data_IF_021685455167
#
_entry.id   IF_021685455167
#
_cell.length_a   1.000
_cell.length_b   1.000
_cell.length_c   1.000
_cell.angle_alpha   90.00
_cell.angle_beta   90.00
_cell.angle_gamma   90.00
#
_symmetry.space_group_name_H-M   'P 1'
#
loop_
_entity.id
_entity.type
_entity.pdbx_description
1 polymer ?
#
# COMPACT_ATOMS: atom_id res chain seq x y z
N UNK A 1 -5.70 -21.58 -10.19
CA UNK A 1 -5.16 -21.24 -8.96
C UNK A 1 -6.36 -20.28 -8.55
N UNK A 2 -6.82 -19.82 -7.47
CA UNK A 2 -7.83 -19.06 -7.15
C UNK A 2 -6.94 -18.07 -6.42
N UNK A 3 -7.26 -16.63 -6.57
CA UNK A 3 -6.88 -15.13 -5.84
C UNK A 3 -8.22 -14.83 -6.12
N UNK A 4 -8.06 -14.23 -4.45
CA UNK A 4 -9.27 -13.19 -3.67
C UNK A 4 -8.85 -11.77 -3.03
N UNK A 5 -9.10 -10.98 -3.42
CA UNK A 5 -9.21 -9.64 -2.76
C UNK A 5 -9.78 -9.25 -1.95
N UNK A 6 -9.54 -9.19 -0.87
CA UNK A 6 -10.77 -8.87 0.27
C UNK A 6 -10.44 -8.18 1.06
N UNK A 7 -11.26 -7.22 1.85
CA UNK A 7 -11.21 -6.50 3.34
C UNK A 7 -10.57 -7.02 4.28
N UNK A 8 -10.05 -6.52 5.36
CA UNK A 8 -9.40 -7.47 6.19
C UNK A 8 -9.57 -6.83 7.45
N UNK A 9 -9.09 -7.50 8.62
CA UNK A 9 -8.89 -6.98 9.64
C UNK A 9 -7.69 -6.86 10.60
N UNK A 10 -7.41 -5.84 11.43
CA UNK A 10 -5.98 -5.20 11.79
C UNK A 10 -5.21 -6.71 12.03
N UNK A 11 -5.61 -7.28 12.68
CA UNK A 11 -5.37 -8.28 13.22
C UNK A 11 -4.57 -9.33 12.21
N UNK A 12 -5.26 -9.21 11.28
CA UNK A 12 -5.20 -10.71 10.05
C UNK A 12 -3.95 -9.46 9.32
N UNK A 13 -3.84 -8.34 9.17
CA UNK A 13 -2.33 -7.53 8.21
C UNK A 13 -1.24 -7.53 9.31
N UNK A 14 -1.59 -6.69 10.51
CA UNK A 14 -0.38 -7.35 11.46
C UNK A 14 0.08 -8.70 11.40
N UNK A 15 -0.28 -9.64 11.50
CA UNK A 15 0.35 -10.91 11.47
C UNK A 15 0.66 -11.33 10.13
N UNK A 16 0.10 -10.84 8.71
CA UNK A 16 0.85 -10.91 7.41
C UNK A 16 2.04 -10.06 7.45
N UNK A 17 2.26 -9.29 7.69
CA UNK A 17 3.17 -7.99 7.69
C UNK A 17 4.09 -8.35 8.96
N UNK A 18 4.19 -8.92 9.48
CA UNK A 18 5.47 -9.82 10.49
C UNK A 18 6.07 -10.70 9.86
N UNK A 19 5.66 -11.58 8.62
CA UNK A 19 5.97 -13.07 8.09
C UNK A 19 6.60 -12.24 6.81
N UNK A 20 6.75 -10.89 6.81
CA UNK A 20 7.61 -10.28 5.19
C UNK A 20 8.95 -9.75 5.49
N UNK A 21 9.72 -10.66 5.09
CA UNK A 21 11.57 -10.47 5.42
C UNK A 21 11.42 -9.02 5.08
N UNK A 22 11.05 -7.94 4.38
CA UNK A 22 11.46 -7.02 3.97
C UNK A 22 10.69 -5.96 4.95
N UNK A 23 10.08 -6.44 5.80
CA UNK A 23 9.79 -5.42 7.08
C UNK A 23 10.56 -6.14 8.17
N UNK A 24 12.03 -5.93 8.70
CA UNK A 24 12.68 -6.04 9.70
C UNK A 24 11.65 -5.81 11.02
N UNK A 25 11.03 -4.44 10.85
CA UNK A 25 10.50 -4.11 12.13
C UNK A 25 8.90 -3.40 11.54
N UNK A 26 7.91 -4.14 11.06
CA UNK A 26 6.63 -3.75 10.78
C UNK A 26 6.23 -2.98 12.19
N UNK A 27 5.22 -1.92 11.83
CA UNK A 27 4.61 -1.58 12.76
C UNK A 27 3.49 -2.29 13.24
N UNK A 28 3.36 -2.63 15.01
CA UNK A 28 2.72 -3.13 15.54
C UNK A 28 1.04 -3.10 15.26
N UNK A 29 0.40 -3.53 16.39
CA UNK A 29 -1.51 -3.72 16.18
C UNK A 29 -1.36 -2.14 16.69
N UNK A 30 -0.49 -1.17 17.97
CA UNK A 30 -0.88 -0.15 18.10
C UNK A 30 -0.59 1.22 17.25
N UNK A 31 0.48 0.72 16.67
CA UNK A 31 0.74 1.89 15.56
C UNK A 31 -0.89 1.91 14.21
N UNK A 32 -1.18 0.43 13.81
CA UNK A 32 -2.06 0.75 13.55
C UNK A 32 -3.40 1.22 13.21
N UNK A 33 -3.73 1.15 14.62
CA UNK A 33 -4.67 1.51 15.73
C UNK A 33 -4.45 3.60 15.61
N UNK A 34 -3.77 3.80 16.31
CA UNK A 34 -3.52 4.96 16.22
C UNK A 34 -3.61 6.17 15.46
N UNK A 35 -2.84 5.05 14.16
CA UNK A 35 -2.60 5.99 12.61
C UNK A 35 -4.01 5.90 12.21
N UNK A 36 -5.11 4.94 12.17
CA UNK A 36 -5.97 4.68 11.79
C UNK A 36 -7.19 5.14 12.28
N UNK A 37 -7.05 5.29 13.59
CA UNK A 37 -8.08 6.29 14.36
C UNK A 37 -9.04 7.07 13.55
N UNK A 38 -10.38 7.44 13.50
CA UNK A 38 -11.11 8.22 13.24
C UNK A 38 -10.71 8.69 11.76
N UNK A 39 -10.04 8.11 10.98
CA UNK A 39 -10.09 8.65 9.64
C UNK A 39 -10.76 7.44 8.63
N UNK A 40 -10.90 7.51 6.99
CA UNK A 40 -11.02 7.17 6.40
C UNK A 40 -9.97 5.87 6.19
N UNK A 41 -10.17 4.51 6.22
CA UNK A 41 -9.32 3.70 5.38
C UNK A 41 -9.82 2.53 5.00
N UNK A 42 -9.32 1.90 4.70
CA UNK A 42 -9.10 0.39 3.63
C UNK A 42 -7.85 -0.63 4.19
N UNK A 43 -7.94 -1.58 4.96
CA UNK A 43 -7.34 -2.97 4.68
C UNK A 43 -7.55 -3.99 3.88
N UNK A 44 -6.91 -4.32 3.40
CA UNK A 44 -6.62 -5.29 1.90
C UNK A 44 -5.74 -6.41 2.61
N UNK A 45 -6.52 -7.76 1.53
CA UNK A 45 -5.51 -8.78 1.88
C UNK A 45 -6.08 -9.44 0.36
N UNK A 46 -5.43 -10.40 -0.09
CA UNK A 46 -4.78 -11.24 -0.76
C UNK A 46 -4.78 -12.09 -0.93
N UNK A 47 -5.72 -13.30 -1.20
CA UNK A 47 -5.59 -14.77 -0.91
C UNK A 47 -5.49 -15.62 -2.13
N UNK A 48 -4.41 -16.54 -2.18
CA UNK A 48 -3.92 -17.19 -2.75
C UNK A 48 -4.09 -18.60 -2.57
N UNK A 49 -5.48 -19.21 -3.48
CA UNK A 49 -5.89 -20.60 -2.85
C UNK A 49 -6.46 -20.51 -1.22
N UNK A 50 -6.89 -19.52 -0.71
CA UNK A 50 -7.46 -19.66 1.16
C UNK A 50 -6.04 -18.78 1.94
N UNK A 51 -4.92 -19.04 1.22
CA UNK A 51 -4.07 -18.26 2.00
C UNK A 51 -3.24 -16.90 1.70
N UNK A 52 -3.38 -16.05 2.82
CA UNK A 52 -2.84 -14.72 2.51
C UNK A 52 -1.60 -14.85 2.37
N UNK A 53 -1.58 -14.12 1.07
CA UNK A 53 -0.04 -14.09 0.33
C UNK A 53 0.28 -12.39 0.47
N UNK A 54 -0.59 -11.46 0.24
CA UNK A 54 -0.12 -10.50 0.05
C UNK A 54 -1.50 -8.85 0.77
N UNK A 55 -1.05 -7.75 1.64
CA UNK A 55 -1.52 -7.18 2.08
C UNK A 55 -1.31 -5.61 1.29
N UNK A 56 -2.82 -4.88 1.56
CA UNK A 56 -2.14 -3.23 1.22
C UNK A 56 -3.65 -2.62 2.37
N UNK A 57 -2.64 -1.47 2.62
CA UNK A 57 -3.44 -0.24 4.00
C UNK A 57 -3.27 1.36 3.61
N UNK A 58 -4.60 1.59 3.59
CA UNK A 58 -4.54 3.01 3.31
C UNK A 58 -5.46 3.50 3.38
N UNK A 59 -5.40 5.14 3.90
CA UNK A 59 -6.33 5.85 4.13
C UNK A 59 -6.08 7.40 4.41
N UNK A 60 -6.73 8.04 4.74
CA UNK A 60 -7.65 9.76 4.25
C UNK A 60 -6.24 10.39 5.11
N UNK A 61 -5.20 10.51 5.00
CA UNK A 61 -3.87 11.17 5.84
C UNK A 61 -4.06 12.72 5.66
N UNK A 62 -4.52 13.35 4.69
CA UNK A 62 -4.44 14.95 4.75
C UNK A 62 -6.32 15.26 5.19
N UNK A 63 -7.03 14.10 5.68
CA UNK A 63 -8.61 14.70 5.85
C UNK A 63 -9.14 15.19 5.53
N UNK A 64 -8.78 15.07 4.07
CA UNK A 64 -9.12 16.26 2.52
C UNK A 64 -10.61 15.88 1.91
N UNK A 65 -10.46 14.19 2.03
CA UNK A 65 -11.67 13.78 1.41
C UNK A 65 -11.46 13.71 0.37
N UNK A 66 -9.94 14.19 -0.73
CA UNK A 66 -9.82 14.21 -1.94
C UNK A 66 -8.47 13.08 -2.39
N UNK A 67 -7.14 13.51 -1.44
CA UNK A 67 -6.62 12.39 -1.64
C UNK A 67 -6.22 11.20 -0.62
N UNK A 68 -6.04 10.20 -1.38
CA UNK A 68 -5.83 8.92 -0.47
C UNK A 68 -4.29 8.43 -0.43
N UNK A 69 -3.83 8.13 0.67
CA UNK A 69 -2.85 7.74 0.70
C UNK A 69 -2.58 6.10 1.30
N UNK A 70 -1.97 5.72 0.46
CA UNK A 70 -1.26 4.33 0.35
C UNK A 70 -0.47 4.07 1.26
N UNK A 71 -0.08 3.49 2.46
CA UNK A 71 0.28 3.26 3.73
C UNK A 71 1.46 2.48 3.59
N UNK A 72 0.50 1.07 3.37
CA UNK A 72 1.41 -0.12 3.85
C UNK A 72 1.08 -0.74 2.78
N UNK A 73 2.11 -1.68 2.49
CA UNK A 73 1.95 -2.93 1.62
C UNK A 73 3.18 -3.80 1.42
N UNK A 74 2.11 -5.44 0.77
CA UNK A 74 3.77 -6.19 0.77
C UNK A 74 3.27 -7.82 0.47
N UNK A 75 4.21 -8.31 -0.22
CA UNK A 75 3.17 -9.61 -0.97
C UNK A 75 4.68 -10.85 0.05
N UNK A 76 4.03 -11.50 0.55
CA UNK A 76 5.16 -12.90 1.13
C UNK A 76 5.76 -13.27 -0.25
N UNK A 77 6.75 -13.96 0.29
CA UNK A 77 7.87 -14.54 -1.01
C UNK A 77 7.15 -15.35 -1.58
N UNK A 78 6.79 -16.45 -1.18
CA UNK A 78 6.32 -17.42 -1.54
C UNK A 78 5.23 -17.47 -2.89
N UNK A 79 5.07 -16.08 -3.14
CA UNK A 79 3.28 -15.51 -3.33
C UNK A 79 3.58 -14.28 -4.58
N UNK A 80 5.30 -14.14 -4.97
CA UNK A 80 5.52 -13.24 -5.62
C UNK A 80 5.37 -13.83 -6.94
N UNK A 81 5.48 -12.55 -8.28
CA UNK A 81 5.34 -12.84 -9.18
C UNK A 81 3.76 -13.61 -9.83
N UNK A 82 2.64 -13.79 -8.98
CA UNK A 82 1.66 -14.16 -8.96
C UNK A 82 0.58 -13.05 -9.64
N UNK A 83 1.21 -11.35 -9.30
CA UNK A 83 0.39 -10.35 -9.85
C UNK A 83 -0.40 -9.57 -8.14
N UNK A 84 -0.05 -10.27 -7.12
CA UNK A 84 -0.72 -9.66 -6.22
C UNK A 84 -0.97 -8.21 -6.21
N UNK A 85 0.15 -7.76 -5.96
CA UNK A 85 0.79 -6.00 -5.73
C UNK A 85 -0.58 -5.43 -7.05
N UNK A 86 -0.40 -5.61 -8.05
CA UNK A 86 -1.74 -5.17 -9.01
C UNK A 86 -2.83 -5.14 -8.65
N UNK A 87 -3.02 -6.44 -8.19
CA UNK A 87 -4.53 -6.81 -8.23
C UNK A 87 -5.00 -5.94 -6.93
N UNK A 88 -4.02 -5.83 -5.39
CA UNK A 88 -4.63 -5.09 -4.63
C UNK A 88 -4.24 -3.53 -4.81
N UNK A 89 -3.74 -2.88 -5.33
CA UNK A 89 -3.70 -1.52 -6.08
C UNK A 89 -5.00 -1.48 -6.75
N UNK A 90 -5.50 -2.50 -7.93
CA UNK A 90 -6.68 -2.38 -8.61
C UNK A 90 -7.75 -2.00 -7.41
N UNK A 91 -7.83 -2.59 -6.31
CA UNK A 91 -9.10 -3.18 -5.66
C UNK A 91 -8.95 -1.83 -4.67
N UNK A 92 -7.70 -1.37 -4.20
CA UNK A 92 -7.32 0.02 -3.94
C UNK A 92 -8.09 1.21 -4.26
N UNK A 93 -7.80 1.58 -5.44
CA UNK A 93 -8.48 2.34 -6.27
C UNK A 93 -9.68 2.21 -6.69
N UNK A 94 -10.51 1.19 -7.07
CA UNK A 94 -11.59 1.36 -7.11
C UNK A 94 -12.64 1.54 -5.89
N UNK A 95 -11.63 1.28 -4.84
CA UNK A 95 -12.40 1.27 -3.44
C UNK A 95 -12.69 3.02 -3.29
N UNK A 96 -11.37 3.74 -3.57
CA UNK A 96 -11.11 5.15 -3.73
C UNK A 96 -12.19 5.91 -4.41
N UNK A 97 -12.39 5.23 -5.91
CA UNK A 97 -13.13 5.76 -6.59
C UNK A 97 -14.60 5.55 -6.05
N UNK A 98 -15.26 4.98 -5.35
CA UNK A 98 -16.00 4.78 -4.66
C UNK A 98 -16.37 5.54 -3.72
N UNK A 99 -15.40 5.55 -2.87
CA UNK A 99 -15.39 6.60 -1.70
C UNK A 99 -15.39 8.36 -2.31
N UNK A 100 -15.02 8.60 -3.10
CA UNK A 100 -15.10 9.84 -3.70
C UNK A 100 -13.78 10.45 -3.36
N UNK A 101 -12.34 9.44 -3.28
CA UNK A 101 -11.31 10.31 -3.61
C UNK A 101 -10.86 10.34 -4.88
N UNK A 102 -10.25 11.02 -5.29
CA UNK A 102 -9.64 11.62 -7.07
C UNK A 102 -8.31 11.44 -7.07
N UNK A 103 -7.59 11.18 -5.97
CA UNK A 103 -5.95 11.24 -6.46
C UNK A 103 -5.59 9.89 -5.38
N UNK A 104 -4.61 8.89 -5.49
CA UNK A 104 -3.84 8.58 -4.84
C UNK A 104 -2.53 8.38 -4.84
N UNK A 105 -1.80 8.65 -3.54
CA UNK A 105 -0.63 8.92 -3.64
C UNK A 105 0.28 7.74 -2.95
N UNK A 106 1.45 7.73 -3.00
CA UNK A 106 2.42 7.07 -1.84
C UNK A 106 3.81 7.11 -1.63
N UNK A 107 4.60 6.92 -0.94
CA UNK A 107 5.84 6.73 -0.64
C UNK A 107 7.08 6.03 -0.86
N UNK A 108 7.95 5.98 -1.39
CA UNK A 108 8.96 5.53 -1.54
C UNK A 108 10.20 5.60 -1.26
N UNK A 109 11.41 4.74 -0.91
CA UNK A 109 12.58 4.71 -0.99
C UNK A 109 13.44 5.08 -2.64
N UNK A 110 14.54 6.18 -2.58
CA UNK A 110 14.83 6.05 -3.91
C UNK A 110 15.59 4.89 -4.29
N UNK A 111 16.13 3.88 -3.25
CA UNK A 111 16.78 2.53 -3.36
C UNK A 111 16.01 1.34 -3.69
N UNK A 112 14.44 1.51 -3.81
CA UNK A 112 13.82 1.09 -4.26
C UNK A 112 12.94 0.99 -5.98
N UNK A 113 14.13 1.15 -6.63
CA UNK A 113 13.72 0.39 -8.22
C UNK A 113 13.18 -0.21 -8.40
N UNK A 114 12.90 -1.40 -7.84
CA UNK A 114 11.22 -2.33 -8.54
C UNK A 114 9.66 -1.50 -8.30
N UNK A 115 9.76 -0.96 -6.94
CA UNK A 115 8.71 0.12 -6.39
C UNK A 115 8.59 1.11 -7.24
N UNK A 116 9.64 1.92 -7.94
CA UNK A 116 9.68 3.13 -8.48
C UNK A 116 9.49 2.00 -10.02
N UNK A 117 9.65 1.38 -10.69
CA UNK A 117 9.16 0.99 -12.04
C UNK A 117 7.91 0.59 -11.84
N UNK A 118 7.21 -0.27 -10.86
CA UNK A 118 5.84 -0.46 -10.44
C UNK A 118 4.82 0.91 -10.44
N UNK A 119 5.23 1.91 -9.85
CA UNK A 119 4.99 3.48 -9.61
C UNK A 119 4.33 3.71 -11.25
N UNK A 120 5.57 3.88 -12.13
CA UNK A 120 5.51 4.52 -13.34
C UNK A 120 4.68 3.37 -14.42
N UNK A 121 4.86 2.32 -14.19
CA UNK A 121 3.89 1.08 -15.18
C UNK A 121 2.32 1.09 -14.77
N UNK A 122 2.55 2.07 -13.63
CA UNK A 122 0.60 1.76 -13.35
C UNK A 122 0.24 3.48 -12.85
N UNK A 123 0.90 3.96 -13.55
CA UNK A 123 0.45 5.61 -14.34
C UNK A 123 0.27 6.37 -12.58
N UNK A 124 1.48 6.45 -12.20
CA UNK A 124 2.01 7.30 -11.12
C UNK A 124 3.04 8.21 -11.84
N UNK A 125 2.85 9.23 -11.10
CA UNK A 125 3.89 10.12 -11.46
C UNK A 125 4.95 10.66 -10.30
N UNK A 126 5.85 10.82 -10.23
CA UNK A 126 6.92 11.26 -9.39
C UNK A 126 5.95 13.34 -8.81
N UNK A 127 6.05 13.44 -7.79
CA UNK A 127 5.58 14.82 -7.69
C UNK A 127 6.50 15.64 -6.70
N UNK A 128 7.02 14.95 -6.09
CA UNK A 128 8.20 15.31 -4.81
C UNK A 128 9.25 14.60 -4.21
N UNK A 129 10.36 14.73 -4.06
CA UNK A 129 11.69 14.28 -3.70
C UNK A 129 11.90 14.77 -2.54
N UNK A 130 12.03 14.15 -1.19
CA UNK A 130 13.37 14.62 -0.03
C UNK A 130 14.19 13.85 -0.46
N UNK A 131 15.07 14.64 -0.10
CA UNK A 131 16.45 14.48 -0.15
C UNK A 131 17.05 13.76 1.43
N UNK A 132 17.75 12.85 1.28
CA UNK A 132 18.22 12.53 2.76
C UNK A 132 19.67 12.47 2.98
N UNK A 133 20.34 12.90 3.97
CA UNK A 133 21.96 12.59 3.66
C UNK A 133 22.15 11.57 3.15
N UNK A 134 22.19 10.36 2.79
CA UNK A 134 22.34 9.10 2.09
C UNK A 134 21.25 9.49 1.09
N UNK A 135 21.55 9.90 -0.32
CA UNK A 135 20.49 9.82 -1.61
C UNK A 135 19.93 8.88 -1.78
N UNK A 136 20.31 7.62 -1.26
CA UNK A 136 19.80 6.18 -1.55
C UNK A 136 18.37 5.98 -0.59
N UNK A 137 18.43 6.99 0.30
CA UNK A 137 17.26 6.63 1.65
C UNK A 137 16.60 7.95 1.37
N UNK A 138 16.25 8.73 0.33
CA UNK A 138 15.46 9.62 0.00
C UNK A 138 14.30 9.02 -0.13
N UNK A 139 13.00 10.01 -0.17
CA UNK A 139 11.62 9.48 -0.29
C UNK A 139 11.50 10.22 -1.73
N UNK A 140 10.60 9.35 -2.18
CA UNK A 140 9.55 9.83 -3.77
C UNK A 140 8.23 9.91 -3.25
N UNK A 141 7.91 10.58 -3.41
CA UNK A 141 6.20 10.71 -3.25
C UNK A 141 5.71 10.59 -4.70
N UNK A 142 4.85 9.53 -4.79
CA UNK A 142 4.42 9.23 -6.48
C UNK A 142 2.78 9.68 -6.09
N UNK A 143 2.20 10.11 -6.80
CA UNK A 143 0.63 10.18 -7.07
C UNK A 143 0.23 9.72 -8.71
N UNK A 144 -0.91 9.42 -8.16
CA UNK A 144 -2.18 9.01 -9.50
C UNK A 144 -3.59 9.55 -9.53
N UNK A 145 -3.75 10.28 -10.83
CA UNK A 145 -5.50 10.53 -10.80
C UNK A 145 -5.71 9.30 -11.22
N UNK A 146 -7.15 9.69 -10.45
CA UNK A 146 -8.35 8.12 -10.31
C UNK A 146 -9.27 8.82 -11.29
N UNK A 147 -9.43 10.14 -12.07
CA UNK A 147 -10.59 10.22 -13.13
C UNK A 147 -9.71 10.99 -13.94
#
# INVERSE_FOLDING_TARGET
MSVVVREATLEEVVKLSMSIDEFPSPPGLNEYEKRLAGVRNILLIAEVNGAPGGFKVGYDRHLDGEVFYSWMGGVRKEYRRLGLASLLLEKMEFWCLEAGFTRLQFKTRNSHSKMISFAYSRGFWLIDFQKKEKVEDSRLLFEKELR
#
